data_IF_799310351152
#
_entry.id   IF_799310351152
#
_cell.length_a   1.000
_cell.length_b   1.000
_cell.length_c   1.000
_cell.angle_alpha   90.00
_cell.angle_beta   90.00
_cell.angle_gamma   90.00
#
_symmetry.space_group_name_H-M   'P 1'
#
loop_
_entity.id
_entity.type
_entity.pdbx_description
1 polymer ?
#
# COMPACT_ATOMS: atom_id res chain seq x y z
N UNK A 1 3.68 55.65 -35.41
CA UNK A 1 3.49 55.23 -34.08
C UNK A 1 3.04 53.85 -34.06
N UNK A 2 2.77 53.03 -35.05
CA UNK A 2 2.07 51.91 -34.57
C UNK A 2 3.19 50.66 -34.50
N UNK A 3 4.77 50.74 -35.04
CA UNK A 3 5.88 49.74 -34.82
C UNK A 3 5.95 48.94 -33.13
N UNK A 4 5.74 50.67 -32.49
CA UNK A 4 6.13 50.55 -31.23
C UNK A 4 5.01 49.60 -30.09
N UNK A 5 3.47 49.60 -30.80
CA UNK A 5 2.77 48.81 -30.55
C UNK A 5 2.78 47.09 -30.47
N UNK A 6 3.30 47.05 -31.49
CA UNK A 6 3.54 45.55 -31.78
C UNK A 6 4.90 45.06 -31.42
N UNK A 7 5.71 45.72 -30.98
CA UNK A 7 7.12 44.92 -30.23
C UNK A 7 6.15 44.97 -29.01
N UNK A 8 5.65 45.65 -28.48
CA UNK A 8 5.04 45.70 -26.90
C UNK A 8 3.98 44.36 -26.57
N UNK A 9 3.21 44.33 -27.48
CA UNK A 9 2.34 42.82 -28.17
C UNK A 9 3.47 41.32 -27.99
N UNK A 10 4.08 41.79 -28.74
CA UNK A 10 4.72 40.58 -29.09
C UNK A 10 5.91 40.24 -27.81
N UNK A 11 6.42 41.48 -27.19
CA UNK A 11 7.05 40.71 -25.61
C UNK A 11 6.32 40.32 -24.36
N UNK A 12 4.81 41.04 -24.52
CA UNK A 12 3.89 40.27 -23.73
C UNK A 12 3.45 38.71 -24.17
N UNK A 13 3.63 38.45 -25.72
CA UNK A 13 2.94 37.75 -25.67
C UNK A 13 4.27 36.15 -25.60
N UNK A 14 5.63 36.70 -25.47
CA UNK A 14 6.60 35.65 -25.34
C UNK A 14 7.01 35.71 -24.23
N UNK A 15 6.35 36.72 -22.69
CA UNK A 15 6.54 36.40 -21.93
C UNK A 15 5.08 35.50 -20.92
N UNK A 16 4.03 35.42 -21.63
CA UNK A 16 2.95 34.41 -21.35
C UNK A 16 3.47 33.11 -21.89
N UNK A 17 3.90 33.18 -23.02
CA UNK A 17 4.11 31.90 -23.47
C UNK A 17 5.41 31.03 -22.70
N UNK A 18 6.19 31.72 -21.76
CA UNK A 18 7.07 31.19 -20.96
C UNK A 18 6.43 30.84 -19.30
N UNK A 19 5.10 29.55 -20.00
CA UNK A 19 4.81 28.30 -18.96
C UNK A 19 6.34 28.19 -18.57
N UNK A 20 7.28 28.31 -17.58
CA UNK A 20 7.61 27.74 -16.91
C UNK A 20 6.96 26.50 -16.68
N UNK A 21 7.53 25.71 -16.88
CA UNK A 21 7.09 24.10 -16.48
C UNK A 21 8.43 24.21 -15.18
N UNK A 22 7.35 24.79 -13.97
CA UNK A 22 8.32 24.29 -12.45
C UNK A 22 8.71 23.12 -12.83
N UNK A 23 10.32 23.02 -12.88
CA UNK A 23 10.81 21.58 -12.46
C UNK A 23 10.08 21.86 -10.82
N UNK A 24 9.30 20.70 -10.56
CA UNK A 24 9.70 20.16 -9.14
C UNK A 24 10.87 19.87 -8.54
N UNK A 25 11.38 21.13 -8.17
CA UNK A 25 12.61 21.17 -7.71
C UNK A 25 12.45 19.86 -6.34
N UNK A 26 12.97 18.72 -6.48
CA UNK A 26 13.24 17.78 -5.67
C UNK A 26 12.89 18.25 -4.38
N UNK A 27 12.05 18.15 -3.68
CA UNK A 27 12.49 18.69 -2.28
C UNK A 27 13.10 17.48 -1.44
N UNK A 28 14.38 17.85 -0.66
CA UNK A 28 14.75 16.80 0.02
C UNK A 28 13.96 16.84 1.52
N UNK A 29 14.13 15.43 2.12
CA UNK A 29 13.39 15.07 3.64
C UNK A 29 13.93 16.24 4.54
N UNK A 30 13.30 16.37 5.21
CA UNK A 30 13.80 16.82 6.76
C UNK A 30 14.62 15.64 7.28
N UNK A 31 14.35 14.45 7.35
CA UNK A 31 15.08 14.09 8.30
C UNK A 31 15.41 12.31 7.07
N UNK A 32 16.80 12.28 6.67
CA UNK A 32 17.34 10.49 6.38
C UNK A 32 17.61 9.52 7.22
N UNK A 33 17.04 8.44 7.78
CA UNK A 33 17.53 7.40 8.57
C UNK A 33 18.38 6.43 7.77
N UNK A 34 19.64 5.50 8.21
CA UNK A 34 20.02 4.07 7.58
C UNK A 34 20.19 3.02 8.85
N UNK A 35 19.57 2.23 8.40
CA UNK A 35 19.89 1.41 9.25
C UNK A 35 20.30 -0.52 8.75
N UNK A 36 21.07 -0.97 9.42
CA UNK A 36 21.49 -2.31 8.84
C UNK A 36 21.10 -3.73 10.04
N UNK A 37 21.31 -4.57 9.85
CA UNK A 37 20.48 -6.00 10.44
C UNK A 37 21.70 -6.05 11.22
N UNK A 38 23.04 -5.87 11.01
CA UNK A 38 24.08 -6.42 11.57
C UNK A 38 24.20 -5.53 13.02
N UNK A 39 23.76 -4.21 12.98
CA UNK A 39 24.17 -2.87 14.04
C UNK A 39 22.66 -3.04 14.72
N UNK A 40 21.42 -3.92 14.79
CA UNK A 40 19.92 -4.28 15.47
C UNK A 40 19.86 -5.38 16.32
N UNK A 41 19.11 -4.73 17.28
CA UNK A 41 19.02 -5.79 18.29
C UNK A 41 17.39 -6.41 17.39
N UNK A 42 17.70 -7.38 17.23
CA UNK A 42 16.51 -8.61 16.99
C UNK A 42 15.91 -9.19 17.96
N UNK A 43 15.05 -9.11 18.00
CA UNK A 43 14.26 -10.14 18.86
C UNK A 43 13.32 -11.18 18.41
N UNK A 44 12.64 -12.41 18.45
CA UNK A 44 11.93 -13.28 18.11
C UNK A 44 10.49 -13.14 17.99
N UNK A 45 9.81 -13.28 17.19
CA UNK A 45 8.07 -13.24 17.31
C UNK A 45 7.95 -14.89 17.09
N UNK A 46 6.78 -15.03 17.79
CA UNK A 46 6.10 -16.49 17.20
C UNK A 46 5.17 -15.86 15.92
N UNK A 47 4.77 -17.01 15.28
CA UNK A 47 3.85 -16.90 14.26
C UNK A 47 3.48 -18.64 14.08
N UNK A 48 1.67 -18.56 14.06
CA UNK A 48 0.79 -19.98 13.89
C UNK A 48 -0.17 -19.35 12.87
N UNK A 49 -0.83 -20.83 12.30
CA UNK A 49 -1.56 -20.79 11.13
C UNK A 49 -2.81 -21.00 11.77
N UNK A 50 -3.57 -19.78 11.28
CA UNK A 50 -5.09 -20.19 11.89
C UNK A 50 -6.16 -21.12 11.18
N UNK A 51 -6.41 -22.14 11.13
CA UNK A 51 -6.08 -23.31 10.51
C UNK A 51 -7.68 -23.32 9.88
N UNK A 52 -8.57 -22.77 10.44
CA UNK A 52 -10.00 -22.20 10.08
C UNK A 52 -10.00 -21.35 8.72
N UNK A 53 -9.08 -21.10 8.40
CA UNK A 53 -8.88 -19.70 7.36
C UNK A 53 -8.38 -20.51 6.01
N UNK A 54 -7.96 -21.90 5.81
CA UNK A 54 -7.85 -22.58 4.90
C UNK A 54 -8.63 -23.15 4.22
N UNK A 55 -9.87 -22.67 4.95
CA UNK A 55 -11.62 -23.12 3.54
C UNK A 55 -11.80 -21.79 2.95
N UNK A 56 -11.32 -20.91 3.63
CA UNK A 56 -11.30 -19.78 1.70
C UNK A 56 -10.66 -20.19 0.81
N UNK A 57 -11.03 -20.94 -0.32
CA UNK A 57 -9.77 -20.98 -1.46
C UNK A 57 -10.36 -20.37 -2.19
N UNK A 58 -11.06 -19.06 -2.36
CA UNK A 58 -11.16 -17.86 -3.23
C UNK A 58 -10.95 -16.80 -3.19
N UNK A 59 -10.10 -16.60 -1.46
CA UNK A 59 -9.54 -15.75 -1.06
C UNK A 59 -8.22 -15.04 -2.05
N UNK A 60 -8.30 -13.82 -2.11
CA UNK A 60 -7.47 -13.17 -2.95
C UNK A 60 -7.10 -12.48 -1.86
N UNK A 61 -7.18 -11.65 -0.78
CA UNK A 61 -6.29 -11.23 0.54
C UNK A 61 -7.47 -11.48 1.62
N UNK A 62 -6.79 -11.00 2.66
CA UNK A 62 -7.71 -11.38 4.21
C UNK A 62 -6.64 -10.06 5.02
N UNK A 63 -7.83 -9.92 6.16
CA UNK A 63 -7.62 -8.27 6.64
C UNK A 63 -8.38 -9.30 8.22
N UNK A 64 -7.95 -8.84 9.30
CA UNK A 64 -8.72 -9.00 10.70
C UNK A 64 -8.77 -7.42 11.13
N UNK A 65 -10.17 -7.64 11.43
CA UNK A 65 -10.63 -6.41 12.34
C UNK A 65 -11.21 -6.63 13.48
N UNK A 66 -10.78 -5.96 14.76
CA UNK A 66 -11.41 -6.04 16.04
C UNK A 66 -11.22 -7.76 16.42
N UNK A 67 -10.09 -8.45 16.18
CA UNK A 67 -9.46 -9.59 16.37
C UNK A 67 -10.68 -10.85 16.11
N UNK A 68 -11.95 -10.36 15.96
CA UNK A 68 -12.80 -11.53 15.55
C UNK A 68 -13.60 -11.12 14.71
N UNK A 69 -13.47 -10.57 13.91
CA UNK A 69 -14.18 -10.36 12.02
C UNK A 69 -13.03 -10.55 10.95
N UNK A 70 -13.17 -12.06 10.78
CA UNK A 70 -12.04 -12.03 9.30
C UNK A 70 -13.20 -11.52 7.81
N UNK A 71 -12.38 -10.20 7.20
CA UNK A 71 -12.65 -10.03 5.97
C UNK A 71 -12.05 -10.49 4.50
N UNK A 72 -12.32 -11.43 4.10
CA UNK A 72 -11.91 -11.89 2.95
C UNK A 72 -12.18 -11.09 1.54
N UNK A 73 -11.67 -10.95 1.02
CA UNK A 73 -11.97 -10.26 -0.32
C UNK A 73 -11.31 -11.38 -1.34
N UNK A 74 -12.44 -12.08 -2.10
CA UNK A 74 -12.11 -13.03 -3.35
C UNK A 74 -11.61 -12.64 -4.03
N UNK A 75 -11.42 -13.42 -4.82
CA UNK A 75 -10.93 -13.58 -6.85
C UNK A 75 -12.17 -13.82 -7.51
N UNK A 76 -12.27 -13.38 -8.81
CA UNK A 76 -13.63 -13.48 -9.67
C UNK A 76 -14.28 -14.61 -9.49
N UNK A 77 -13.27 -15.90 -9.82
CA UNK A 77 -14.21 -17.04 -9.34
C UNK A 77 -15.14 -16.94 -8.18
N UNK A 78 -15.25 -16.60 -7.53
CA UNK A 78 -16.47 -16.39 -6.07
C UNK A 78 -17.66 -15.62 -6.71
N UNK A 79 -18.78 -15.84 -5.85
CA UNK A 79 -20.07 -15.14 -6.43
C UNK A 79 -19.90 -13.57 -5.99
N UNK A 80 -19.40 -13.04 -4.64
CA UNK A 80 -19.07 -12.10 -4.24
C UNK A 80 -17.62 -11.43 -3.30
N UNK A 81 -17.36 -10.54 -3.75
CA UNK A 81 -16.12 -9.89 -3.79
C UNK A 81 -15.66 -9.97 -2.31
N UNK A 82 -16.25 -9.55 -1.16
CA UNK A 82 -16.54 -9.40 -0.07
C UNK A 82 -17.20 -10.10 0.84
N UNK A 83 -17.02 -10.78 1.66
CA UNK A 83 -17.28 -11.78 2.87
C UNK A 83 -16.80 -11.51 4.14
N UNK A 84 -17.53 -11.33 5.25
CA UNK A 84 -17.46 -10.96 6.54
C UNK A 84 -17.33 -12.73 7.19
N UNK A 85 -16.35 -12.59 7.92
CA UNK A 85 -16.52 -14.20 8.76
C UNK A 85 -16.44 -13.94 10.37
N UNK A 86 -17.21 -14.28 10.80
CA UNK A 86 -16.37 -14.26 12.49
C UNK A 86 -15.71 -15.60 13.02
N UNK A 87 -15.01 -15.25 13.48
CA UNK A 87 -13.57 -16.50 13.67
C UNK A 87 -14.17 -16.89 15.06
N UNK A 88 -14.77 -16.34 15.85
CA UNK A 88 -14.79 -16.80 17.12
C UNK A 88 -16.75 -17.49 16.82
N UNK A 89 -17.52 -17.24 16.21
CA UNK A 89 -18.32 -17.95 16.12
C UNK A 89 -18.59 -19.13 15.10
N UNK A 90 -16.91 -19.22 13.69
CA UNK A 90 -17.20 -19.88 12.58
C UNK A 90 -17.69 -19.55 11.47
N UNK A 91 -18.70 -18.72 11.43
CA UNK A 91 -19.74 -18.48 10.70
C UNK A 91 -19.93 -17.32 10.14
N UNK A 92 -20.24 -17.36 8.69
CA UNK A 92 -20.37 -15.83 7.83
C UNK A 92 -21.70 -15.26 8.57
N UNK A 93 -21.20 -14.36 8.29
CA UNK A 93 -21.91 -12.68 9.02
C UNK A 93 -22.71 -12.17 7.54
N UNK A 94 -21.94 -11.76 6.60
CA UNK A 94 -22.70 -11.45 5.46
C UNK A 94 -21.81 -12.00 4.24
N UNK A 95 -22.11 -11.30 3.17
CA UNK A 95 -21.35 -10.99 1.70
C UNK A 95 -21.62 -10.03 1.32
N UNK A 96 -20.87 -9.54 0.61
CA UNK A 96 -20.80 -7.84 -0.12
C UNK A 96 -20.67 -8.11 -1.51
N UNK A 97 -21.39 -7.35 -2.47
CA UNK A 97 -20.78 -6.78 -3.81
C UNK A 97 -20.51 -7.94 -4.32
N UNK A 98 -20.99 -8.14 -5.40
CA UNK A 98 -21.32 -8.90 -6.70
C UNK A 98 -19.96 -8.87 -7.95
N UNK A 99 -19.23 -10.08 -8.15
CA UNK A 99 -18.74 -10.01 -9.50
C UNK A 99 -19.49 -9.83 -10.27
N UNK A 100 -19.13 -9.22 -11.37
CA UNK A 100 -19.76 -8.69 -12.86
C UNK A 100 -19.48 -7.01 -13.39
N UNK A 101 -20.66 -6.69 -14.03
CA UNK A 101 -20.43 -6.15 -15.21
C UNK A 101 -21.63 -5.01 -14.66
N UNK A 102 -22.23 -4.99 -13.87
CA UNK A 102 -23.79 -4.33 -13.66
C UNK A 102 -23.27 -2.93 -12.40
N UNK A 103 -24.08 -2.40 -12.52
CA UNK A 103 -23.60 -1.25 -12.05
C UNK A 103 -23.38 -1.16 -10.34
N UNK A 104 -23.66 -1.83 -9.75
CA UNK A 104 -23.26 -2.35 -8.47
C UNK A 104 -21.95 -3.30 -7.94
N UNK A 105 -22.07 -3.51 -9.33
CA UNK A 105 -20.63 -4.96 -9.17
C UNK A 105 -19.34 -4.89 -9.23
N UNK A 106 -18.53 -5.19 -9.37
CA UNK A 106 -17.19 -5.07 -9.65
C UNK A 106 -16.01 -6.39 -10.09
N UNK A 107 -15.05 -5.92 -11.16
CA UNK A 107 -14.34 -7.01 -11.62
C UNK A 107 -13.11 -7.62 -11.34
N UNK A 108 -11.77 -6.79 -10.99
CA UNK A 108 -11.15 -7.11 -10.19
C UNK A 108 -10.72 -6.24 -9.19
N UNK A 109 -10.22 -6.57 -7.92
CA UNK A 109 -10.48 -5.91 -6.65
C UNK A 109 -9.27 -6.10 -5.76
N UNK A 110 -8.63 -5.22 -5.53
CA UNK A 110 -7.60 -4.93 -4.19
C UNK A 110 -8.54 -3.95 -2.75
N UNK A 111 -8.26 -4.65 -2.16
CA UNK A 111 -8.22 -3.97 -0.76
C UNK A 111 -7.07 -3.27 0.24
N UNK A 112 -7.52 -2.18 0.95
CA UNK A 112 -6.77 -2.07 2.22
C UNK A 112 -7.88 -2.02 3.75
N UNK A 113 -7.71 -2.10 4.65
CA UNK A 113 -7.42 -1.43 5.81
C UNK A 113 -7.15 -0.49 6.54
N UNK A 114 -7.85 0.21 6.76
CA UNK A 114 -7.46 1.16 7.64
C UNK A 114 -8.26 1.60 9.00
N UNK A 115 -8.06 1.35 10.64
CA UNK A 115 -8.31 1.45 11.27
C UNK A 115 -9.89 0.63 10.61
N UNK A 116 -10.97 1.20 10.87
CA UNK A 116 -12.32 0.83 11.13
C UNK A 116 -12.78 1.36 9.78
N UNK A 117 -11.85 1.84 8.08
CA UNK A 117 -12.53 1.90 6.97
C UNK A 117 -12.07 0.82 6.27
N UNK A 118 -12.70 -0.07 5.52
CA UNK A 118 -12.19 -0.58 4.29
C UNK A 118 -12.38 -0.09 2.74
N UNK A 119 -11.14 0.08 2.30
CA UNK A 119 -10.79 0.57 0.96
C UNK A 119 -10.96 -0.16 0.18
N UNK A 120 -12.15 -0.73 -0.92
CA UNK A 120 -12.15 -1.83 -1.86
C UNK A 120 -11.85 -1.14 -3.52
N UNK A 121 -11.32 -1.22 -4.48
CA UNK A 121 -11.12 -0.93 -5.59
C UNK A 121 -11.01 -1.69 -6.41
N UNK A 122 -11.81 -1.49 -7.95
CA UNK A 122 -11.62 -2.01 -8.57
C UNK A 122 -10.77 -1.23 -10.14
N UNK A 123 -9.52 -1.87 -10.47
CA UNK A 123 -8.83 -1.05 -11.06
C UNK A 123 -9.13 -1.28 -12.69
N UNK A 124 -9.76 -2.03 -13.07
CA UNK A 124 -10.68 -2.17 -14.33
C UNK A 124 -12.25 -1.48 -14.57
N UNK A 125 -12.24 -1.25 -14.26
CA UNK A 125 -13.95 -0.14 -13.99
C UNK A 125 -13.52 1.48 -13.67
N UNK A 126 -12.30 1.60 -12.84
CA UNK A 126 -11.68 2.44 -12.32
C UNK A 126 -12.88 3.39 -11.26
N UNK A 127 -13.41 2.50 -10.47
CA UNK A 127 -14.35 2.31 -9.35
C UNK A 127 -13.34 1.68 -7.98
N UNK A 128 -14.32 2.63 -7.08
CA UNK A 128 -13.61 2.31 -5.30
C UNK A 128 -15.04 2.29 -4.56
N UNK A 129 -14.76 2.26 -3.34
CA UNK A 129 -15.89 2.15 -2.11
C UNK A 129 -15.05 2.15 -1.03
N UNK A 130 -15.38 3.10 0.03
CA UNK A 130 -14.83 3.22 1.44
C UNK A 130 -16.21 2.52 1.86
N UNK A 131 -15.84 1.64 3.31
CA UNK A 131 -17.16 1.19 3.87
C UNK A 131 -16.49 1.21 5.15
N UNK A 132 -17.15 1.71 6.23
CA UNK A 132 -16.82 1.69 7.52
C UNK A 132 -17.49 0.44 8.47
N UNK A 133 -16.33 -0.41 9.07
CA UNK A 133 -17.04 -1.64 9.19
C UNK A 133 -17.86 -1.30 10.13
N UNK A 134 -17.79 -0.59 10.94
CA UNK A 134 -18.80 -0.43 12.18
C UNK A 134 -20.34 -0.44 11.69
N UNK A 135 -20.52 0.70 10.70
CA UNK A 135 -21.62 0.62 10.33
C UNK A 135 -22.18 -1.15 9.67
N UNK A 136 -21.32 -1.08 8.93
CA UNK A 136 -21.60 -2.41 8.09
C UNK A 136 -21.62 -4.05 8.94
N UNK A 137 -20.89 -3.73 10.52
CA UNK A 137 -21.68 -4.94 11.51
C UNK A 137 -22.67 -4.65 11.50
N UNK A 138 -23.60 -3.25 12.01
CA UNK A 138 -24.35 -2.87 12.89
C UNK A 138 -25.75 -3.07 12.01
N UNK A 139 -25.64 -2.59 11.08
CA UNK A 139 -26.43 -2.82 9.21
C UNK A 139 -25.99 -3.36 8.07
N UNK A 140 -26.01 -5.28 8.08
CA UNK A 140 -25.30 -5.89 7.04
C UNK A 140 -26.10 -5.70 5.75
N UNK A 141 -27.77 -4.95 5.76
CA UNK A 141 -27.73 -4.29 4.23
C UNK A 141 -27.40 -2.95 4.19
N UNK A 142 -26.69 -2.55 4.96
CA UNK A 142 -25.96 -1.10 4.62
C UNK A 142 -25.15 -0.92 2.89
N UNK A 143 -26.01 0.25 2.78
CA UNK A 143 -26.20 0.51 0.94
C UNK A 143 -24.41 0.96 0.78
N UNK A 144 -23.78 0.10 0.04
CA UNK A 144 -22.37 0.50 -0.41
C UNK A 144 -22.44 1.26 -2.03
N UNK A 145 -22.23 3.03 -1.34
CA UNK A 145 -21.81 3.48 -2.52
C UNK A 145 -20.67 3.66 -3.23
N UNK A 146 -20.33 3.07 -4.45
CA UNK A 146 -19.66 3.02 -5.60
C UNK A 146 -19.11 4.17 -5.79
N UNK A 147 -17.92 4.85 -5.56
CA UNK A 147 -17.38 6.27 -6.34
C UNK A 147 -16.53 5.72 -7.67
N UNK A 148 -16.85 6.60 -8.43
CA UNK A 148 -15.94 6.52 -9.26
C UNK A 148 -14.73 7.41 -9.68
N UNK A 149 -13.84 7.47 -10.23
CA UNK A 149 -12.37 8.13 -10.25
C UNK A 149 -12.22 8.07 -12.28
N UNK A 150 -11.77 8.81 -12.52
CA UNK A 150 -11.21 9.05 -13.78
C UNK A 150 -9.98 9.22 -13.94
N UNK A 151 -8.50 8.64 -14.36
CA UNK A 151 -7.71 8.37 -14.87
C UNK A 151 -7.09 8.32 -16.01
N UNK A 152 -6.43 9.08 -16.62
CA UNK A 152 -5.69 8.37 -18.13
C UNK A 152 -4.61 7.84 -18.19
N UNK A 153 -4.01 7.26 -16.77
CA UNK A 153 -2.76 6.45 -16.42
C UNK A 153 -3.37 5.47 -15.65
N UNK A 154 -3.37 4.16 -15.96
CA UNK A 154 -3.63 2.50 -15.19
C UNK A 154 -2.95 3.58 -13.33
N UNK A 155 -4.17 3.33 -12.44
CA UNK A 155 -3.69 3.58 -11.06
C UNK A 155 -3.16 2.20 -10.47
N UNK A 156 -2.41 2.20 -9.73
CA UNK A 156 -1.94 0.91 -8.96
C UNK A 156 -2.44 0.70 -7.08
N UNK A 157 -2.28 2.35 -6.67
CA UNK A 157 -2.53 2.82 -5.38
C UNK A 157 -3.98 3.78 -5.59
N UNK A 158 -4.54 4.14 -5.07
CA UNK A 158 -5.93 4.83 -4.41
C UNK A 158 -5.88 4.79 -3.50
N UNK A 159 -6.00 6.04 -2.24
CA UNK A 159 -6.50 6.45 -1.20
C UNK A 159 -7.44 7.82 -1.22
N UNK A 160 -8.33 7.67 -0.72
CA UNK A 160 -9.29 8.65 -0.06
C UNK A 160 -8.80 9.42 0.71
N UNK A 161 -8.67 11.02 1.02
CA UNK A 161 -7.82 11.08 1.78
C UNK A 161 -9.20 12.05 2.67
N UNK A 162 -10.23 12.75 2.04
CA UNK A 162 -11.16 12.51 2.56
C UNK A 162 -12.56 12.55 1.09
N UNK A 163 -13.74 13.35 0.88
CA UNK A 163 -14.47 13.17 -0.19
C UNK A 163 -14.13 14.17 -1.29
N UNK A 164 -13.15 14.75 -0.89
CA UNK A 164 -12.76 15.90 -1.99
C UNK A 164 -11.16 15.28 -2.70
N UNK A 165 -10.79 14.65 -2.32
CA UNK A 165 -8.66 14.25 -2.11
C UNK A 165 -8.50 12.67 -2.25
N UNK A 166 -7.80 12.44 -3.13
CA UNK A 166 -7.50 11.09 -3.74
C UNK A 166 -6.41 11.35 -4.06
N UNK A 167 -5.20 9.97 -3.20
CA UNK A 167 -4.57 10.18 -3.61
C UNK A 167 -4.11 9.07 -4.24
N UNK A 168 -3.16 9.55 -5.37
CA UNK A 168 -3.38 7.59 -6.56
C UNK A 168 -1.54 8.10 -7.16
N UNK A 169 -1.58 6.49 -7.34
CA UNK A 169 -0.06 6.22 -7.42
C UNK A 169 -0.20 5.41 -8.60
N UNK A 170 0.09 6.01 -9.76
CA UNK A 170 -0.29 5.42 -11.06
C UNK A 170 1.07 4.19 -11.74
N UNK A 171 1.08 3.52 -12.45
CA UNK A 171 1.62 2.75 -13.05
C UNK A 171 2.15 3.42 -13.88
N UNK A 172 2.78 4.11 -14.21
CA UNK A 172 2.89 4.53 -15.51
C UNK A 172 3.16 6.35 -15.13
N UNK A 173 4.63 6.62 -15.51
CA UNK A 173 4.75 8.14 -15.75
C UNK A 173 4.79 8.34 -16.92
N UNK A 174 3.63 8.97 -17.62
CA UNK A 174 3.39 10.10 -18.62
C UNK A 174 3.37 11.30 -18.48
N UNK A 175 4.04 11.84 -19.40
CA UNK A 175 3.33 13.40 -19.44
C UNK A 175 2.01 13.53 -19.66
N UNK A 176 1.13 12.94 -18.70
CA UNK A 176 -0.20 13.54 -19.11
C UNK A 176 -0.89 14.39 -18.38
N UNK A 177 -1.81 15.37 -18.69
CA UNK A 177 -2.60 15.96 -17.91
C UNK A 177 -4.06 15.31 -17.04
N UNK A 178 -3.56 15.99 -15.97
CA UNK A 178 -4.59 15.25 -14.59
C UNK A 178 -5.87 15.16 -15.06
N UNK A 179 -6.52 14.00 -14.27
CA UNK A 179 -7.63 13.58 -13.86
C UNK A 179 -8.38 14.05 -14.36
N UNK A 180 -10.06 14.13 -14.96
CA UNK A 180 -11.36 14.53 -14.81
C UNK A 180 -11.78 14.23 -13.53
N UNK A 181 -11.63 14.47 -12.31
CA UNK A 181 -12.53 13.90 -11.21
C UNK A 181 -13.19 15.29 -10.77
N UNK A 182 -14.28 15.16 -9.86
CA UNK A 182 -15.15 16.22 -8.71
C UNK A 182 -14.04 16.39 -7.53
N UNK A 183 -13.19 15.00 -7.91
CA UNK A 183 -12.16 15.17 -6.40
C UNK A 183 -10.58 15.31 -6.76
N UNK A 184 -10.29 16.42 -6.12
CA UNK A 184 -8.58 17.08 -6.48
C UNK A 184 -7.43 15.87 -6.47
N UNK A 185 -6.99 14.82 -7.78
CA UNK A 185 -6.32 13.73 -7.28
C UNK A 185 -5.58 14.47 -7.11
N UNK A 186 -4.34 13.97 -6.00
CA UNK A 186 -2.50 13.92 -5.94
C UNK A 186 -2.01 13.16 -6.54
N UNK A 187 -1.36 13.30 -7.24
CA UNK A 187 -0.05 12.07 -7.64
C UNK A 187 0.90 11.91 -6.56
N UNK A 188 0.87 10.62 -6.34
CA UNK A 188 2.18 10.35 -5.68
C UNK A 188 3.56 9.94 -6.72
N UNK A 189 4.38 10.59 -7.06
CA UNK A 189 5.41 9.86 -7.70
C UNK A 189 6.86 9.82 -7.22
N UNK A 190 6.99 8.17 -7.41
CA UNK A 190 8.17 7.91 -6.76
C UNK A 190 9.45 7.76 -7.70
N UNK A 191 10.02 8.90 -8.33
CA UNK A 191 10.71 9.97 -8.87
C UNK A 191 11.96 9.60 -8.55
N UNK A 192 12.73 9.02 -7.31
CA UNK A 192 14.11 8.89 -7.01
C UNK A 192 14.94 7.98 -7.64
N UNK A 193 14.23 6.44 -7.56
CA UNK A 193 14.91 5.35 -8.17
C UNK A 193 15.37 5.44 -9.29
N UNK A 194 15.26 5.98 -10.23
CA UNK A 194 15.61 6.23 -11.96
C UNK A 194 15.98 7.91 -11.70
N UNK A 195 17.17 7.66 -12.70
CA UNK A 195 17.10 9.22 -13.59
C UNK A 195 15.86 9.27 -14.80
N UNK A 196 15.13 9.47 -14.17
CA UNK A 196 13.66 9.12 -14.82
C UNK A 196 13.73 9.59 -16.68
N UNK A 197 14.92 10.44 -17.06
CA UNK A 197 14.91 11.04 -18.11
C UNK A 197 14.48 9.71 -19.43
N UNK A 198 14.69 8.70 -18.59
CA UNK A 198 15.28 7.81 -19.73
C UNK A 198 14.35 6.82 -19.78
N UNK A 199 13.25 6.49 -18.68
CA UNK A 199 12.69 5.71 -17.97
C UNK A 199 10.80 5.88 -18.11
N UNK A 200 10.48 6.47 -18.95
CA UNK A 200 8.92 6.99 -19.07
C UNK A 200 8.15 5.55 -19.16
N UNK A 201 7.96 4.58 -19.01
CA UNK A 201 7.09 3.87 -19.28
C UNK A 201 7.84 2.68 -17.65
N UNK A 202 8.43 2.52 -16.81
CA UNK A 202 8.82 1.16 -15.80
C UNK A 202 8.01 2.04 -14.72
N UNK A 203 7.01 2.12 -13.94
CA UNK A 203 6.47 2.16 -13.23
C UNK A 203 6.78 0.63 -12.13
N UNK A 204 6.69 -0.45 -12.88
CA UNK A 204 7.38 -2.08 -12.18
C UNK A 204 8.03 -1.85 -11.01
N UNK A 205 8.65 -1.33 -10.90
CA UNK A 205 9.77 -0.92 -10.10
C UNK A 205 9.14 0.09 -8.61
N UNK A 206 8.76 1.35 -9.05
CA UNK A 206 7.87 1.96 -8.13
C UNK A 206 6.53 1.43 -7.62
N UNK A 207 6.25 0.36 -8.00
CA UNK A 207 5.21 -0.24 -6.76
C UNK A 207 5.79 -0.56 -5.06
N UNK A 208 4.80 0.13 -4.41
CA UNK A 208 5.03 -0.48 -3.37
C UNK A 208 3.39 -0.27 -2.10
N UNK A 209 3.27 -0.14 -1.01
CA UNK A 209 2.19 -0.26 -0.16
C UNK A 209 2.14 1.42 0.27
N UNK A 210 0.99 1.61 0.68
CA UNK A 210 0.92 2.97 1.03
C UNK A 210 -0.33 2.76 2.44
N UNK A 211 0.31 3.96 3.35
CA UNK A 211 -0.72 3.69 4.46
C UNK A 211 -0.69 5.33 4.78
N UNK A 212 -1.76 5.77 5.85
CA UNK A 212 -1.82 6.89 5.98
C UNK A 212 -2.46 7.15 7.49
N UNK A 213 -2.09 8.30 8.32
CA UNK A 213 -2.31 8.31 9.20
C UNK A 213 -2.91 10.41 9.31
N UNK A 214 -4.32 9.61 9.64
CA UNK A 214 -4.86 10.96 9.38
C UNK A 214 -5.02 11.84 10.07
N UNK A 215 -5.06 11.62 11.51
CA UNK A 215 -4.59 12.32 12.89
C UNK A 215 -3.49 13.56 12.44
N UNK A 216 -2.52 13.01 11.87
CA UNK A 216 -1.15 14.11 12.02
C UNK A 216 -1.28 14.25 10.10
N UNK A 217 -2.32 13.94 9.15
CA UNK A 217 -1.77 14.30 7.84
C UNK A 217 -0.51 13.86 7.25
N UNK A 218 -0.15 12.70 7.80
CA UNK A 218 0.81 11.59 7.26
C UNK A 218 0.38 10.61 6.29
N UNK A 219 1.43 10.59 5.68
CA UNK A 219 1.48 9.54 4.80
C UNK A 219 2.84 8.71 4.59
N UNK A 220 3.13 7.31 4.30
CA UNK A 220 4.14 6.33 4.29
C UNK A 220 4.09 5.42 3.18
N UNK A 221 5.09 5.72 2.53
CA UNK A 221 5.04 4.71 1.44
C UNK A 221 6.26 3.73 1.58
N UNK A 222 6.06 2.66 1.33
CA UNK A 222 7.41 1.33 1.46
C UNK A 222 6.73 0.44 0.06
N UNK A 223 8.04 0.77 -0.05
CA UNK A 223 8.91 -0.16 -1.78
C UNK A 223 8.90 -1.28 -2.10
N UNK A 224 8.01 -2.36 -3.20
CA UNK A 224 8.34 -3.75 -2.70
C UNK A 224 9.53 -3.92 -3.30
N UNK A 225 10.44 -3.16 -4.06
CA UNK A 225 11.41 -3.82 -4.93
C UNK A 225 12.34 -3.40 -3.67
N UNK A 226 12.83 -1.76 -3.33
CA UNK A 226 13.56 -1.03 -2.40
C UNK A 226 13.55 -1.24 -1.06
N UNK A 227 14.63 -1.34 -0.24
CA UNK A 227 14.52 -1.82 1.22
C UNK A 227 14.02 -0.36 1.60
N UNK A 228 13.44 0.48 1.34
CA UNK A 228 13.22 2.49 1.58
C UNK A 228 11.25 2.20 2.03
N UNK A 229 11.66 2.91 3.16
CA UNK A 229 10.30 3.56 3.48
C UNK A 229 10.25 5.13 3.71
N UNK A 230 9.17 6.04 2.82
CA UNK A 230 9.45 7.49 2.73
C UNK A 230 7.84 7.50 3.34
N UNK A 231 8.08 8.94 4.31
CA UNK A 231 6.83 9.66 4.81
C UNK A 231 6.76 11.11 4.44
N UNK A 232 5.76 11.14 4.32
CA UNK A 232 5.03 12.62 3.36
C UNK A 232 4.14 13.01 4.59
N UNK A 233 3.85 14.23 4.10
CA UNK A 233 2.56 15.05 4.70
C UNK A 233 1.46 14.81 3.51
N UNK A 234 0.13 15.11 3.74
CA UNK A 234 -0.85 15.36 2.76
C UNK A 234 -0.51 16.05 1.65
N UNK A 235 0.18 17.71 1.48
CA UNK A 235 0.56 18.02 0.62
C UNK A 235 1.92 17.12 -0.28
N UNK A 236 2.16 16.52 0.31
CA UNK A 236 3.22 15.54 -0.77
C UNK A 236 4.94 16.02 -0.38
N UNK A 237 4.64 16.73 0.25
CA UNK A 237 5.88 17.16 0.85
C UNK A 237 6.85 16.24 1.82
N UNK A 238 8.07 15.84 1.67
CA UNK A 238 8.69 14.63 2.38
C UNK A 238 9.41 14.97 3.55
N UNK A 239 8.95 14.30 4.41
CA UNK A 239 9.48 14.45 6.11
C UNK A 239 10.51 13.15 6.12
N UNK A 240 10.18 12.59 6.22
CA UNK A 240 11.08 11.37 6.36
C UNK A 240 11.63 10.55 5.44
N UNK A 241 12.73 9.76 5.20
CA UNK A 241 12.98 8.58 4.50
C UNK A 241 14.24 7.77 5.17
N UNK A 242 13.51 6.53 5.21
CA UNK A 242 14.30 5.39 5.80
C UNK A 242 14.93 4.01 4.41
N UNK A 243 16.48 4.24 4.83
CA UNK A 243 16.67 3.22 3.55
C UNK A 243 17.09 1.87 4.90
N UNK A 244 16.98 1.17 4.37
CA UNK A 244 17.18 -0.30 5.10
C UNK A 244 15.88 -1.05 5.17
N UNK A 245 15.99 -2.38 6.20
CA UNK A 245 17.54 -2.64 7.11
C UNK A 245 18.60 -3.60 6.53
N UNK A 246 18.13 -3.88 5.36
CA UNK A 246 19.29 -4.38 4.64
C UNK A 246 19.05 -3.99 3.06
N UNK A 247 20.82 -3.30 2.62
CA UNK A 247 20.85 -3.04 1.43
C UNK A 247 20.55 -4.13 0.14
N UNK A 248 19.82 -4.20 -0.84
CA UNK A 248 19.36 -5.43 -2.11
C UNK A 248 19.73 -4.52 -3.20
N UNK A 249 20.62 -5.15 -3.58
CA UNK A 249 20.80 -4.90 -5.54
C UNK A 249 19.87 -5.51 -6.17
N UNK A 250 18.81 -4.15 -7.03
CA UNK A 250 17.98 -4.83 -7.67
C UNK A 250 18.87 -4.98 -9.54
N UNK A 251 19.00 -6.49 -9.96
CA UNK A 251 19.63 -6.44 -11.20
C UNK A 251 18.59 -5.91 -12.07
N UNK A 252 18.84 -4.74 -12.85
CA UNK A 252 17.60 -4.63 -14.28
C UNK A 252 17.78 -4.43 -15.19
N UNK A 253 17.68 -4.53 -16.33
CA UNK A 253 17.89 -4.34 -18.05
C UNK A 253 16.96 -3.22 -18.37
N UNK A 254 17.30 -2.26 -18.77
CA UNK A 254 15.89 -1.39 -19.81
C UNK A 254 15.69 -1.87 -21.12
N UNK A 255 14.81 -2.23 -21.79
CA UNK A 255 14.73 -2.80 -23.49
C UNK A 255 13.55 -1.43 -23.72
N UNK A 256 13.44 -1.39 -24.72
CA UNK A 256 12.12 -0.45 -25.47
C UNK A 256 11.29 0.27 -24.36
N UNK A 257 11.99 0.80 -23.67
CA UNK A 257 11.58 2.07 -22.06
C UNK A 257 10.94 1.31 -20.97
N UNK A 258 10.93 0.27 -21.29
CA UNK A 258 10.50 -1.04 -19.68
C UNK A 258 11.57 -1.49 -19.17
N UNK A 259 11.26 -1.80 -17.61
CA UNK A 259 12.14 -2.01 -16.79
C UNK A 259 12.23 -3.46 -16.66
N UNK A 260 12.96 -4.17 -17.29
CA UNK A 260 12.51 -5.90 -17.16
C UNK A 260 13.78 -6.02 -15.52
N UNK A 261 13.28 -6.84 -14.84
CA UNK A 261 14.25 -7.15 -14.08
C UNK A 261 14.69 -8.49 -13.93
N UNK A 262 16.10 -8.73 -14.33
CA UNK A 262 17.10 -9.89 -14.74
C UNK A 262 16.94 -10.81 -13.21
N UNK A 263 16.41 -11.95 -13.23
CA UNK A 263 16.83 -13.27 -12.38
C UNK A 263 15.85 -13.34 -10.85
N UNK A 264 16.30 -13.58 -9.75
CA UNK A 264 15.19 -13.26 -9.09
C UNK A 264 14.59 -11.77 -8.55
N UNK A 265 13.31 -11.62 -8.24
CA UNK A 265 13.05 -10.03 -8.07
C UNK A 265 12.73 -10.11 -6.80
N UNK A 266 14.13 -9.18 -6.40
CA UNK A 266 13.64 -9.19 -4.63
C UNK A 266 12.92 -8.38 -3.91
N UNK A 267 12.07 -8.67 -3.43
CA UNK A 267 10.31 -7.95 -2.44
C UNK A 267 11.39 -7.62 -0.98
N UNK A 268 10.89 -5.90 -0.91
CA UNK A 268 11.60 -5.84 0.18
C UNK A 268 10.51 -5.55 1.20
N UNK A 269 9.74 -4.71 1.28
CA UNK A 269 7.86 -4.58 1.89
C UNK A 269 7.03 -5.86 1.33
N UNK A 270 6.28 -6.34 2.21
CA UNK A 270 5.20 -7.37 1.39
C UNK A 270 4.00 -6.43 2.43
N UNK A 271 4.21 -6.35 3.49
CA UNK A 271 2.73 -5.75 4.16
C UNK A 271 2.89 -5.11 5.37
N UNK A 272 1.94 -3.77 5.39
CA UNK A 272 1.92 -2.60 6.28
C UNK A 272 0.71 -2.42 6.73
N UNK A 273 0.63 -1.66 7.67
CA UNK A 273 -0.08 -1.49 8.36
C UNK A 273 0.21 -0.44 9.38
N UNK A 274 -0.97 0.91 10.17
CA UNK A 274 0.02 1.56 10.82
C UNK A 274 -1.22 1.78 11.54
N UNK A 275 -0.80 2.95 12.87
CA UNK A 275 -2.22 3.47 13.65
C UNK A 275 -1.53 4.80 14.00
N UNK A 276 -2.02 5.83 14.77
CA UNK A 276 -1.42 6.61 14.86
C UNK A 276 -0.46 7.49 15.56
N UNK A 277 0.43 6.19 16.33
CA UNK A 277 1.70 6.41 16.52
C UNK A 277 2.91 5.93 15.68
N UNK A 278 2.47 4.77 15.31
CA UNK A 278 3.53 3.59 14.50
C UNK A 278 3.09 3.06 13.32
N UNK A 279 4.27 2.65 12.67
CA UNK A 279 4.06 2.17 11.21
C UNK A 279 4.61 0.87 11.61
N UNK A 280 3.34 -0.33 10.82
CA UNK A 280 4.79 -1.52 11.62
C UNK A 280 4.62 -2.29 9.74
N UNK A 281 5.83 -2.48 9.12
CA UNK A 281 6.03 -3.38 8.23
C UNK A 281 6.34 -4.77 8.10
N UNK A 282 6.35 -5.82 7.29
CA UNK A 282 6.73 -6.87 6.65
C UNK A 282 8.03 -6.81 5.53
N UNK A 283 8.77 -6.98 6.59
CA UNK A 283 10.32 -6.87 5.44
C UNK A 283 10.78 -8.45 5.29
N UNK A 284 10.87 -8.58 4.02
CA UNK A 284 11.49 -9.98 3.63
C UNK A 284 13.02 -9.92 3.85
N UNK A 285 13.59 -8.86 3.54
CA UNK A 285 14.87 -8.74 3.40
C UNK A 285 16.37 -9.76 3.10
N UNK A 286 15.64 -11.08 2.30
CA UNK A 286 16.08 -11.99 1.60
C UNK A 286 16.79 -11.68 0.45
N UNK A 287 17.88 -12.17 -0.21
CA UNK A 287 18.07 -12.38 -1.88
C UNK A 287 17.55 -13.98 -1.97
N UNK A 288 17.64 -14.49 -1.47
CA UNK A 288 17.44 -16.10 -1.09
C UNK A 288 15.87 -16.31 -1.23
N UNK A 289 15.90 -17.92 -1.57
CA UNK A 289 14.61 -18.05 -1.20
C UNK A 289 14.95 -18.98 -0.18
N UNK A 290 16.03 -19.13 0.20
CA UNK A 290 16.65 -20.21 1.40
C UNK A 290 16.05 -19.77 2.77
N UNK A 291 16.18 -18.39 3.08
CA UNK A 291 15.68 -17.86 4.25
C UNK A 291 14.24 -18.23 4.59
N UNK A 292 14.09 -18.70 5.57
CA UNK A 292 12.37 -19.08 5.78
C UNK A 292 11.80 -18.33 6.74
N UNK A 293 12.68 -17.00 6.68
CA UNK A 293 11.60 -15.69 7.64
C UNK A 293 11.61 -14.47 7.12
N UNK A 294 10.94 -13.65 7.73
CA UNK A 294 10.98 -12.09 7.74
C UNK A 294 10.63 -11.14 8.66
N UNK A 295 10.97 -9.91 8.69
CA UNK A 295 10.95 -9.02 9.59
C UNK A 295 10.09 -8.38 10.24
N UNK A 296 9.37 -8.51 11.10
CA UNK A 296 8.25 -7.43 11.51
C UNK A 296 9.01 -6.29 11.83
N UNK A 297 8.87 -4.79 11.17
CA UNK A 297 9.64 -3.66 11.81
C UNK A 297 8.38 -2.91 12.23
N UNK A 298 8.62 -2.07 13.54
CA UNK A 298 8.32 -0.99 14.26
C UNK A 298 8.71 0.26 13.79
N UNK A 299 7.90 1.09 13.06
CA UNK A 299 9.11 2.69 13.36
C UNK A 299 7.74 3.62 13.93
N UNK A 300 8.46 4.86 14.02
CA UNK A 300 7.68 5.83 14.40
C UNK A 300 7.03 6.76 12.84
N UNK A 301 6.47 7.66 12.85
CA UNK A 301 6.12 8.39 12.33
C UNK A 301 7.14 9.30 11.69
N UNK A 302 8.35 9.98 12.05
CA UNK A 302 9.31 10.18 12.22
C UNK A 302 10.45 9.58 11.11
N UNK A 303 10.16 8.32 11.06
CA UNK A 303 11.15 7.09 10.54
C UNK A 303 11.93 6.75 11.59
N UNK A 304 11.91 6.99 12.84
CA UNK A 304 12.78 5.87 14.01
C UNK A 304 12.31 4.67 14.03
N UNK A 305 13.14 3.74 13.79
CA UNK A 305 12.79 2.28 14.09
C UNK A 305 12.65 1.86 15.41
N UNK A 306 11.59 1.51 15.69
CA UNK A 306 11.66 1.46 17.57
C UNK A 306 12.37 -0.58 17.84
N UNK A 307 11.43 -1.43 16.87
CA UNK A 307 11.68 -2.02 17.11
C UNK A 307 11.61 -3.26 15.66
N UNK A 308 12.36 -4.50 16.24
CA UNK A 308 12.34 -5.53 14.56
C UNK A 308 12.30 -7.03 15.50
N UNK A 309 11.77 -7.67 14.83
CA UNK A 309 11.33 -8.64 15.53
C UNK A 309 11.61 -9.84 13.85
N UNK A 310 12.05 -10.71 13.82
CA UNK A 310 12.67 -12.13 13.03
C UNK A 310 11.05 -12.88 13.13
N UNK A 311 10.68 -13.09 12.54
CA UNK A 311 9.22 -14.40 12.07
C UNK A 311 9.80 -15.19 11.00
N UNK A 312 9.78 -16.76 12.06
CA UNK A 312 9.93 -17.77 10.87
C UNK A 312 8.86 -18.22 9.78
N UNK A 313 8.88 -17.38 9.28
CA UNK A 313 7.80 -17.70 7.60
C UNK A 313 7.85 -16.84 7.02
N UNK A 314 8.49 -16.85 5.70
CA UNK A 314 9.14 -16.15 4.15
C UNK A 314 7.72 -15.68 3.90
N UNK A 315 6.80 -16.38 3.47
CA UNK A 315 5.69 -16.23 3.08
C UNK A 315 4.60 -14.98 2.93
N UNK A 316 4.98 -14.47 4.95
CA UNK A 316 4.03 -13.16 4.76
C UNK A 316 3.91 -12.53 3.99
N UNK A 317 2.65 -11.93 3.99
CA UNK A 317 2.19 -10.79 3.21
C UNK A 317 0.92 -9.66 4.11
N UNK A 318 0.50 -8.96 3.13
CA UNK A 318 -0.86 -8.62 4.08
C UNK A 318 -0.57 -8.40 5.65
N UNK A 319 -0.66 -7.13 6.43
CA UNK A 319 -0.50 -7.41 7.75
C UNK A 319 -1.84 -6.55 8.22
N UNK A 320 -2.57 -7.40 9.46
CA UNK A 320 -3.25 -6.03 9.74
C UNK A 320 -3.06 -6.07 11.56
N UNK A 321 -3.02 -5.11 12.12
CA UNK A 321 -3.08 -4.72 13.65
C UNK A 321 -4.40 -5.30 14.66
N UNK A 322 -3.87 -5.92 15.78
CA UNK A 322 -4.53 -6.86 16.66
C UNK A 322 -5.58 -5.48 17.53
N UNK A 323 -6.27 -5.67 18.38
CA UNK A 323 -6.43 -4.80 19.45
C UNK A 323 -5.30 -4.99 20.47
N UNK A 324 -4.67 -5.59 20.58
CA UNK A 324 -3.37 -6.06 21.62
C UNK A 324 -1.84 -5.75 21.06
N UNK A 325 -1.65 -4.72 21.25
CA UNK A 325 -0.15 -3.93 21.17
C UNK A 325 0.51 -4.81 20.44
N UNK A 326 1.28 -6.36 21.39
CA UNK A 326 2.61 -7.13 20.34
C UNK A 326 1.72 -8.29 19.57
N UNK A 327 0.15 -8.30 18.86
CA UNK A 327 -0.41 -9.33 18.23
C UNK A 327 -0.81 -8.46 16.87
N UNK A 328 -0.44 -9.24 15.59
CA UNK A 328 -0.67 -9.53 14.53
C UNK A 328 -1.22 -9.96 13.97
N UNK A 329 -1.65 -9.75 12.98
CA UNK A 329 -2.21 -11.10 11.88
C UNK A 329 -1.37 -10.43 10.32
N UNK A 330 -1.22 -11.55 9.97
CA UNK A 330 -0.88 -11.73 8.72
C UNK A 330 -1.30 -12.90 7.55
N UNK A 331 -1.82 -12.54 6.25
CA UNK A 331 -1.42 -13.72 5.44
C UNK A 331 -0.65 -14.08 4.70
N UNK A 332 -0.37 -15.47 4.83
CA UNK A 332 0.69 -15.94 4.06
C UNK A 332 0.03 -17.27 3.24
N UNK A 333 1.30 -17.95 2.63
CA UNK A 333 0.48 -18.90 1.90
C UNK A 333 1.52 -20.30 1.83
N UNK A 334 0.61 -21.23 2.01
CA UNK A 334 1.05 -22.94 1.96
C UNK A 334 0.47 -23.26 0.94
N UNK A 335 0.97 -24.98 0.77
CA UNK A 335 0.63 -25.72 0.13
C UNK A 335 -0.73 -25.37 -0.77
N UNK A 336 -2.05 -25.48 0.26
CA UNK A 336 -3.32 -25.11 -0.08
C UNK A 336 -3.32 -24.00 -0.61
N UNK A 337 -3.19 -22.99 -0.35
CA UNK A 337 -3.11 -21.32 -0.73
C UNK A 337 -3.21 -20.11 0.08
N UNK A 338 -3.76 -19.01 0.18
CA UNK A 338 -3.48 -18.70 1.47
C UNK A 338 -4.45 -18.83 2.68
N UNK A 339 -3.52 -18.87 3.70
CA UNK A 339 -4.07 -18.64 5.29
C UNK A 339 -3.33 -17.95 5.89
N UNK A 340 -4.59 -17.24 6.46
CA UNK A 340 -4.11 -16.18 7.69
C UNK A 340 -3.08 -16.82 8.77
N UNK A 341 -2.12 -15.96 9.33
CA UNK A 341 -1.48 -15.94 10.44
C UNK A 341 -1.67 -15.29 11.31
N UNK A 342 -1.46 -15.72 12.83
CA UNK A 342 -1.39 -15.23 14.03
C UNK A 342 -0.14 -14.94 14.39
N UNK A 343 0.55 -13.66 14.58
CA UNK A 343 2.16 -13.49 15.03
C UNK A 343 1.79 -12.65 16.17
N UNK A 344 2.41 -12.73 17.36
CA UNK A 344 2.65 -12.69 18.32
C UNK A 344 4.47 -12.51 19.33
N UNK A 345 4.15 -10.43 19.41
CA UNK A 345 5.84 -10.20 19.74
C UNK A 345 6.08 -10.50 21.04
N UNK A 346 4.90 -10.83 22.03
CA UNK A 346 5.97 -11.38 23.35
C UNK A 346 6.02 -13.00 23.35
N UNK A 347 7.28 -13.58 23.63
CA UNK A 347 7.35 -14.66 23.84
C UNK A 347 7.33 -15.12 25.19
N UNK A 348 6.86 -14.27 25.78
CA UNK A 348 5.94 -14.84 27.60
C UNK A 348 5.18 -15.94 27.40
N UNK A 349 4.68 -16.68 26.52
CA UNK A 349 4.23 -18.10 26.69
C UNK A 349 4.95 -19.19 27.85
N UNK A 350 5.54 -18.67 28.93
CA UNK A 350 5.36 -19.35 30.01
C UNK A 350 4.40 -20.99 29.43
N UNK A 351 5.18 -21.65 29.46
CA UNK A 351 4.99 -23.13 29.62
C UNK A 351 4.36 -23.50 30.61
N UNK A 352 2.65 -23.11 30.73
CA UNK A 352 2.09 -23.65 31.81
C UNK A 352 1.72 -25.06 31.38
N UNK A 353 2.95 -25.96 31.95
CA UNK A 353 2.89 -27.24 32.44
C UNK A 353 1.49 -27.62 33.05
#
# INVERSE_FOLDING_TARGET
MYAKQYLFCLILFLISTGCTRQKQIQQLPEIVKTYELGNLDIKSGSCHPIEETRTFIHAADMFVYHDSILIVLNKPTASHVLELYNLKSKEIISKHILFGNGPKEMLNCKADLYNNILLVRDFVRMNYITINLNDLLINPEYDIVLKSYKSKLPIYNLYPINDDILFLNPYCYEDSEVPISNTEPRFFYNQRKFNLKDLYNSCNVAQGMMACNFTDSLIVFASYYYPELEIYNFELSPKAFVYGPKRMDINVVIREREIIFKGYIPLSYRGMTCDDTCIYTMFKGSDNSIDNFCYLIKYNWDGTMLEIYQIENNSLSTLSKSMFPDKFYCVGNDEFGKVLYEINLNNSYEESS
#
